data_IF_272960560960
#
_entry.id   IF_272960560960
#
_cell.length_a   1.000
_cell.length_b   1.000
_cell.length_c   1.000
_cell.angle_alpha   90.00
_cell.angle_beta   90.00
_cell.angle_gamma   90.00
#
_symmetry.space_group_name_H-M   'P 1'
#
loop_
_entity.id
_entity.type
_entity.pdbx_description
1 polymer ?
#
# COMPACT_ATOMS: atom_id res chain seq x y z
N UNK A 1 50.31 5.56 30.09
CA UNK A 1 49.57 3.79 30.41
C UNK A 1 49.94 2.95 29.15
N UNK A 2 50.35 1.74 29.25
CA UNK A 2 51.37 0.62 28.21
C UNK A 2 50.01 0.39 27.40
N UNK A 3 50.05 0.78 25.86
CA UNK A 3 49.51 0.19 24.93
C UNK A 3 49.61 -1.73 24.76
N UNK A 4 48.42 -2.28 25.92
CA UNK A 4 48.71 -3.16 25.30
C UNK A 4 48.03 -4.24 24.01
N UNK A 5 48.75 -4.50 23.00
CA UNK A 5 48.28 -4.57 21.81
C UNK A 5 47.08 -5.92 22.02
N UNK A 6 46.04 -6.07 21.10
CA UNK A 6 45.00 -6.68 21.08
C UNK A 6 43.32 -6.03 21.25
N UNK A 7 42.81 -6.97 20.67
CA UNK A 7 41.12 -6.17 20.89
C UNK A 7 40.53 -5.74 21.71
N UNK A 8 39.91 -4.61 21.62
CA UNK A 8 39.00 -3.70 22.63
C UNK A 8 37.29 -4.11 22.31
N UNK A 9 36.83 -4.07 23.44
CA UNK A 9 35.40 -3.90 23.17
C UNK A 9 34.90 -2.31 22.90
N UNK A 10 34.29 -2.43 21.65
CA UNK A 10 33.58 -0.74 21.38
C UNK A 10 31.82 -0.79 22.51
N UNK A 11 31.14 0.06 23.05
CA UNK A 11 30.32 0.21 23.56
C UNK A 11 29.90 1.50 23.07
N UNK A 12 28.55 1.85 23.27
CA UNK A 12 28.10 2.84 22.88
C UNK A 12 27.23 3.22 24.29
N UNK A 13 27.03 4.43 24.89
CA UNK A 13 26.43 4.88 26.09
C UNK A 13 24.80 6.14 25.56
N UNK A 14 23.62 6.00 25.59
CA UNK A 14 23.00 7.06 25.49
C UNK A 14 22.37 7.77 26.32
N UNK A 15 22.48 7.41 27.49
CA UNK A 15 21.78 7.82 28.68
C UNK A 15 23.26 8.58 29.51
N UNK A 16 23.93 8.30 29.51
CA UNK A 16 25.12 8.49 30.18
C UNK A 16 25.40 8.28 32.00
N UNK A 17 24.95 7.12 31.76
CA UNK A 17 24.67 6.63 33.43
C UNK A 17 25.35 5.30 33.37
N UNK A 18 27.00 5.40 33.81
CA UNK A 18 27.56 4.71 34.08
C UNK A 18 27.67 3.34 34.92
N UNK A 19 26.43 3.53 35.42
CA UNK A 19 26.19 2.01 36.40
C UNK A 19 25.47 1.20 35.34
N UNK A 20 25.09 1.40 33.62
CA UNK A 20 24.54 0.52 33.32
C UNK A 20 25.47 0.24 32.09
N UNK A 21 26.54 0.55 31.85
CA UNK A 21 27.66 0.48 30.62
C UNK A 21 28.15 -0.80 31.27
N UNK A 22 28.22 -1.47 29.90
CA UNK A 22 28.45 -3.01 29.58
C UNK A 22 27.62 -3.85 29.78
N UNK A 23 26.20 -3.80 30.39
CA UNK A 23 25.13 -4.62 30.99
C UNK A 23 24.13 -5.28 29.79
N UNK A 24 24.32 -4.50 28.36
CA UNK A 24 23.32 -4.53 27.17
C UNK A 24 24.43 -5.47 26.13
N UNK A 25 23.81 -6.43 25.63
CA UNK A 25 24.19 -6.45 24.11
C UNK A 25 24.19 -6.55 22.88
N UNK A 26 22.50 -5.59 23.53
CA UNK A 26 21.32 -5.56 22.31
C UNK A 26 21.53 -3.80 22.12
N UNK A 27 22.14 -3.92 20.36
CA UNK A 27 21.86 -2.88 19.66
C UNK A 27 20.54 -1.51 20.25
N UNK A 28 21.45 -0.60 20.40
CA UNK A 28 20.29 0.55 20.85
C UNK A 28 19.45 0.86 22.56
N UNK A 29 20.10 -0.26 23.35
CA UNK A 29 19.42 0.15 24.93
C UNK A 29 20.58 0.99 24.98
N UNK A 30 20.43 1.39 26.58
CA UNK A 30 20.73 2.82 26.66
C UNK A 30 22.44 2.85 27.09
N UNK A 31 23.21 1.52 27.52
CA UNK A 31 24.36 1.15 27.20
C UNK A 31 24.23 -0.36 26.15
N UNK A 32 25.42 -0.19 25.10
CA UNK A 32 24.65 -1.30 24.39
C UNK A 32 26.57 -1.60 23.58
N UNK A 33 26.80 -3.25 23.58
CA UNK A 33 27.65 -3.41 22.72
C UNK A 33 27.80 -3.06 20.78
N UNK A 34 28.98 -2.43 20.79
CA UNK A 34 28.69 -2.29 19.45
C UNK A 34 29.52 -3.57 18.60
N UNK A 35 30.68 -4.41 19.37
CA UNK A 35 31.58 -5.00 18.45
C UNK A 35 32.95 -4.81 18.98
N UNK A 36 33.78 -5.99 18.57
CA UNK A 36 35.71 -5.40 19.16
C UNK A 36 36.11 -5.20 17.97
N UNK A 37 37.43 -3.40 18.33
CA UNK A 37 38.09 -2.80 17.20
C UNK A 37 39.60 -3.29 17.44
N UNK A 38 40.17 -3.37 16.45
CA UNK A 38 41.79 -3.31 16.79
C UNK A 38 42.16 -2.49 15.83
N UNK A 39 42.87 -1.62 16.92
CA UNK A 39 43.78 -0.43 16.07
C UNK A 39 42.98 0.70 15.74
N UNK A 40 43.14 1.75 14.93
CA UNK A 40 42.77 2.65 14.39
C UNK A 40 41.52 2.02 13.32
N UNK A 41 40.67 1.93 13.33
CA UNK A 41 39.42 0.81 12.69
C UNK A 41 38.15 2.32 12.66
N UNK A 42 37.28 1.79 11.41
CA UNK A 42 36.25 2.58 11.26
C UNK A 42 35.03 1.29 11.45
N UNK A 43 33.87 2.09 12.54
CA UNK A 43 32.91 0.80 12.65
C UNK A 43 31.69 1.44 12.29
N UNK A 44 30.87 0.82 11.04
CA UNK A 44 29.51 1.12 10.67
C UNK A 44 28.62 0.93 11.92
N UNK A 45 28.04 1.64 12.47
CA UNK A 45 26.98 1.88 13.35
C UNK A 45 25.57 0.86 13.07
N UNK A 46 24.85 -0.10 13.32
CA UNK A 46 23.38 -0.76 12.85
C UNK A 46 22.44 0.29 12.73
N UNK A 47 21.92 0.71 11.78
CA UNK A 47 20.87 0.96 11.33
C UNK A 47 20.01 1.33 12.55
N UNK A 48 19.42 2.16 13.22
CA UNK A 48 18.46 2.76 14.03
C UNK A 48 19.24 2.82 15.49
N UNK A 49 20.58 2.48 15.14
CA UNK A 49 21.31 2.79 16.83
C UNK A 49 21.54 3.97 17.26
N UNK A 50 21.72 4.97 16.64
CA UNK A 50 21.70 6.42 16.94
C UNK A 50 20.61 6.56 16.91
N UNK A 51 19.75 7.27 17.84
CA UNK A 51 18.26 7.78 17.49
C UNK A 51 18.23 9.34 17.22
N UNK A 52 17.27 9.80 16.38
CA UNK A 52 18.30 11.63 16.33
C UNK A 52 17.72 11.99 17.76
N UNK A 53 17.91 13.10 18.10
CA UNK A 53 18.24 13.78 19.52
C UNK A 53 18.34 13.11 20.50
N UNK A 54 18.78 11.91 20.43
CA UNK A 54 20.03 11.08 21.70
C UNK A 54 21.79 11.46 21.31
N UNK A 55 22.20 12.16 22.80
CA UNK A 55 23.12 12.17 22.62
C UNK A 55 24.28 10.74 22.96
N UNK A 56 24.59 10.04 21.84
CA UNK A 56 25.59 9.05 22.27
C UNK A 56 26.79 9.27 22.65
N UNK A 57 27.70 8.73 23.30
CA UNK A 57 29.24 8.51 23.80
C UNK A 57 29.88 7.12 23.56
N UNK A 58 30.76 7.29 23.27
CA UNK A 58 31.31 5.93 23.16
C UNK A 58 32.73 5.64 24.00
N UNK A 59 32.78 4.05 24.66
CA UNK A 59 33.76 4.20 25.24
C UNK A 59 34.40 2.22 24.87
N UNK A 60 35.58 2.41 25.26
CA UNK A 60 36.27 1.23 25.07
C UNK A 60 36.46 0.82 25.99
N UNK A 61 35.99 -0.70 26.16
CA UNK A 61 36.07 -1.97 27.64
C UNK A 61 37.49 -3.09 26.99
N UNK A 62 38.26 -3.25 27.79
CA UNK A 62 39.37 -4.33 28.13
C UNK A 62 39.42 -4.79 29.04
N UNK A 63 39.12 -6.19 29.52
CA UNK A 63 39.33 -6.85 30.35
C UNK A 63 38.19 -6.01 32.18
N UNK A 64 37.06 -5.64 31.76
CA UNK A 64 36.34 -4.83 32.81
C UNK A 64 36.91 -3.71 32.93
N UNK A 65 38.15 -3.05 32.37
CA UNK A 65 38.75 -1.75 32.84
C UNK A 65 38.03 -0.88 31.30
N UNK A 66 37.65 0.53 31.64
CA UNK A 66 36.74 1.43 30.46
C UNK A 66 37.27 2.58 30.57
N UNK A 67 37.87 2.64 28.78
CA UNK A 67 38.61 4.55 28.43
C UNK A 67 37.59 5.25 29.09
N UNK A 68 38.07 6.45 28.84
CA UNK A 68 37.10 7.69 28.90
C UNK A 68 36.04 7.89 27.90
N UNK A 69 34.64 8.35 28.21
CA UNK A 69 34.03 8.66 27.12
C UNK A 69 34.36 9.39 26.44
N UNK A 70 34.12 9.43 24.84
CA UNK A 70 34.30 10.07 23.72
C UNK A 70 33.51 11.30 23.85
N UNK A 71 33.80 12.69 23.12
CA UNK A 71 32.98 13.59 22.92
C UNK A 71 31.61 13.24 22.39
N UNK A 72 30.48 14.04 23.13
CA UNK A 72 29.45 13.80 22.92
C UNK A 72 29.28 14.04 21.31
N UNK A 73 28.48 12.74 20.48
CA UNK A 73 27.67 12.54 19.13
C UNK A 73 26.44 12.62 19.42
N UNK A 74 25.80 12.88 18.14
CA UNK A 74 24.52 13.39 18.00
C UNK A 74 23.98 13.45 16.70
N UNK A 75 22.50 12.37 16.54
CA UNK A 75 21.94 12.65 14.87
C UNK A 75 21.76 13.76 15.34
N UNK A 76 22.34 15.19 14.32
CA UNK A 76 21.39 16.41 14.15
C UNK A 76 20.08 16.51 14.35
N UNK A 77 19.43 17.52 14.95
CA UNK A 77 17.77 17.62 14.99
C UNK A 77 17.91 18.14 13.60
N UNK A 78 19.02 18.98 12.65
CA UNK A 78 18.71 19.53 11.75
C UNK A 78 18.67 18.48 10.35
N UNK A 79 18.45 17.14 10.84
CA UNK A 79 18.05 16.09 9.82
C UNK A 79 16.81 16.64 9.16
N UNK A 80 16.82 16.45 7.41
CA UNK A 80 15.52 16.31 6.73
C UNK A 80 14.81 15.44 7.10
N UNK A 81 13.40 16.09 7.20
CA UNK A 81 12.25 15.01 7.39
C UNK A 81 12.10 14.23 6.26
N UNK A 82 11.67 13.19 6.84
CA UNK A 82 11.18 11.76 5.63
C UNK A 82 9.37 11.90 6.01
N UNK A 83 9.01 12.12 5.26
CA UNK A 83 7.47 12.25 4.97
C UNK A 83 6.96 10.98 4.18
N UNK A 84 5.88 10.59 5.07
CA UNK A 84 5.02 9.19 4.48
C UNK A 84 3.83 9.29 5.09
N UNK A 85 2.76 9.55 4.04
CA UNK A 85 1.77 9.14 4.35
C UNK A 85 1.14 7.78 4.21
N UNK A 86 -0.12 7.67 4.98
CA UNK A 86 -0.09 6.31 5.45
C UNK A 86 -1.78 6.02 5.45
N UNK A 87 -2.63 6.61 5.35
CA UNK A 87 -4.19 6.95 4.75
C UNK A 87 -4.29 8.37 3.98
N UNK A 88 -4.92 8.49 2.83
CA UNK A 88 -5.74 7.00 2.28
C UNK A 88 -4.63 6.16 1.53
N UNK A 89 -4.59 5.46 1.36
CA UNK A 89 -3.93 4.35 0.42
C UNK A 89 -4.96 3.14 -0.42
N UNK A 90 -4.21 2.42 -2.05
CA UNK A 90 -4.86 1.87 -2.56
C UNK A 90 -6.36 1.05 -2.15
N UNK A 91 -5.80 0.41 -0.79
CA UNK A 91 -6.96 -0.44 -0.22
C UNK A 91 -8.13 -0.46 0.79
N UNK A 92 -7.80 0.79 1.16
CA UNK A 92 -8.99 1.92 1.83
C UNK A 92 -10.04 2.13 0.88
N UNK A 93 -10.96 2.77 1.89
CA UNK A 93 -12.35 2.81 1.44
C UNK A 93 -13.23 1.78 1.70
N UNK A 94 -14.56 2.21 1.09
CA UNK A 94 -15.72 1.01 1.23
C UNK A 94 -15.42 0.19 0.16
N UNK A 95 -15.92 -0.85 0.93
CA UNK A 95 -16.15 -2.73 -0.21
C UNK A 95 -17.52 -2.19 -0.35
N UNK A 96 -18.25 -2.50 -1.88
CA UNK A 96 -19.02 -2.65 -1.98
C UNK A 96 -19.80 -3.85 -1.59
N UNK A 97 -19.39 -5.46 -1.43
CA UNK A 97 -20.26 -6.34 -1.15
C UNK A 97 -20.22 -6.32 0.33
N UNK A 98 -19.38 -5.45 0.90
CA UNK A 98 -19.49 -5.47 2.18
C UNK A 98 -20.99 -4.10 2.69
N UNK A 99 -21.49 -3.26 1.73
CA UNK A 99 -22.12 -2.16 1.87
C UNK A 99 -23.54 -2.49 1.53
N UNK A 100 -23.08 -3.25 -0.05
CA UNK A 100 -24.49 -3.52 -1.09
C UNK A 100 -25.20 -5.01 -0.09
N UNK A 101 -24.39 -5.67 -0.18
CA UNK A 101 -24.37 -7.37 -0.30
C UNK A 101 -25.06 -7.22 1.07
N UNK A 102 -24.29 -7.02 2.32
CA UNK A 102 -24.08 -7.09 3.72
C UNK A 102 -22.85 -8.04 3.88
N UNK A 103 -22.62 -8.65 3.07
CA UNK A 103 -21.92 -10.27 2.86
C UNK A 103 -20.37 -9.80 1.85
N UNK A 104 -19.17 -9.62 2.60
CA UNK A 104 -17.90 -9.25 2.05
C UNK A 104 -17.77 -10.93 0.84
N UNK A 105 -16.65 -10.37 -0.16
CA UNK A 105 -16.06 -11.53 -0.83
C UNK A 105 -14.81 -12.12 0.05
N UNK A 106 -15.08 -12.65 1.36
CA UNK A 106 -13.89 -12.92 1.84
C UNK A 106 -14.10 -14.87 1.97
N UNK A 107 -15.03 -15.22 1.27
CA UNK A 107 -15.08 -16.56 0.57
C UNK A 107 -15.06 -17.69 2.28
N UNK A 108 -15.74 -17.09 3.36
CA UNK A 108 -16.04 -17.92 4.63
C UNK A 108 -17.52 -18.90 4.34
N UNK A 109 -17.74 -18.70 3.21
CA UNK A 109 -19.49 -19.41 2.46
C UNK A 109 -19.16 -19.33 1.20
N UNK A 110 -20.04 -20.28 0.36
CA UNK A 110 -20.30 -20.76 -0.96
C UNK A 110 -20.69 -19.83 -1.60
N UNK A 111 -21.96 -18.89 -1.16
CA UNK A 111 -22.45 -17.89 -1.59
C UNK A 111 -21.93 -16.40 -2.04
N UNK A 112 -20.32 -16.59 -1.78
CA UNK A 112 -20.02 -15.49 -2.58
C UNK A 112 -19.01 -15.55 -3.75
N UNK A 113 -18.53 -17.39 -4.05
CA UNK A 113 -18.86 -17.27 -5.52
C UNK A 113 -18.78 -18.63 -5.76
N UNK A 114 -18.20 -18.40 -7.07
CA UNK A 114 -17.84 -20.50 -7.49
C UNK A 114 -16.67 -20.09 -8.85
N UNK A 115 -16.06 -21.12 -9.35
CA UNK A 115 -15.10 -21.29 -10.24
C UNK A 115 -15.95 -21.97 -11.38
N UNK A 116 -15.96 -21.48 -12.33
CA UNK A 116 -16.05 -22.36 -14.01
C UNK A 116 -14.98 -22.60 -14.68
N UNK A 117 -14.77 -23.41 -15.48
CA UNK A 117 -13.87 -23.73 -16.44
C UNK A 117 -12.82 -24.31 -15.13
N UNK A 118 -13.45 -24.79 -14.11
CA UNK A 118 -12.30 -25.23 -12.96
C UNK A 118 -13.02 -26.22 -12.41
N UNK A 119 -12.57 -27.45 -11.57
CA UNK A 119 -13.58 -27.65 -10.27
C UNK A 119 -12.58 -27.03 -8.87
N UNK A 120 -13.68 -26.81 -8.29
CA UNK A 120 -13.68 -25.78 -6.95
C UNK A 120 -14.07 -26.08 -5.66
N UNK A 121 -14.01 -25.56 -4.40
CA UNK A 121 -14.80 -25.56 -3.45
C UNK A 121 -14.41 -24.67 -2.48
N UNK A 122 -15.39 -24.25 -1.88
CA UNK A 122 -14.90 -23.09 -0.63
C UNK A 122 -15.14 -24.11 0.53
N UNK A 123 -13.92 -23.20 0.83
CA UNK A 123 -13.28 -23.69 2.56
C UNK A 123 -11.99 -23.16 3.55
N UNK A 124 -11.93 -23.36 4.49
CA UNK A 124 -11.35 -22.60 5.23
C UNK A 124 -11.07 -20.66 4.79
N UNK A 125 -11.41 -20.38 4.28
CA UNK A 125 -11.98 -18.43 3.97
C UNK A 125 -11.13 -18.35 2.89
N UNK A 126 -12.02 -19.35 1.75
CA UNK A 126 -11.06 -19.56 0.29
C UNK A 126 -11.42 -19.91 -0.41
N UNK A 127 -11.90 -19.33 -1.99
CA UNK A 127 -12.07 -20.29 -3.31
C UNK A 127 -10.99 -21.45 -3.64
N UNK A 128 -11.25 -22.49 -3.23
CA UNK A 128 -10.19 -23.40 -3.96
C UNK A 128 -10.09 -23.57 -5.18
N UNK A 129 -9.92 -23.26 -6.38
CA UNK A 129 -9.78 -24.14 -7.53
C UNK A 129 -8.59 -24.49 -8.25
N UNK A 130 -8.57 -25.32 -9.23
CA UNK A 130 -8.18 -26.29 -9.68
C UNK A 130 -7.86 -26.95 -11.37
N UNK A 131 -7.28 -26.23 -12.01
CA UNK A 131 -7.63 -27.10 -13.55
C UNK A 131 -6.57 -27.82 -13.53
N UNK A 132 -7.25 -28.74 -14.70
CA UNK A 132 -6.44 -30.61 -15.15
C UNK A 132 -7.77 -31.21 -15.79
N UNK A 133 -6.97 -31.89 -16.67
CA UNK A 133 -7.92 -32.94 -17.62
C UNK A 133 -8.45 -31.94 -18.45
N UNK A 134 -10.07 -32.79 -18.76
CA UNK A 134 -10.33 -31.43 -19.78
C UNK A 134 -10.85 -29.89 -19.92
N UNK A 135 -10.63 -29.99 -18.85
CA UNK A 135 -10.70 -28.23 -18.36
C UNK A 135 -9.60 -27.65 -17.77
N UNK A 136 -8.66 -27.95 -18.69
CA UNK A 136 -7.42 -27.01 -18.28
C UNK A 136 -7.11 -25.63 -19.55
N UNK A 137 -6.59 -24.91 -18.77
CA UNK A 137 -7.08 -23.50 -19.25
C UNK A 137 -8.08 -22.39 -18.94
N UNK A 138 -7.80 -21.17 -18.85
CA UNK A 138 -9.23 -20.20 -18.40
C UNK A 138 -10.07 -20.45 -17.30
N UNK A 139 -9.91 -20.62 -15.92
CA UNK A 139 -10.97 -20.90 -15.31
C UNK A 139 -11.10 -19.46 -14.71
N UNK A 140 -12.40 -19.53 -14.53
CA UNK A 140 -13.53 -18.35 -14.10
C UNK A 140 -13.89 -17.97 -12.68
N UNK A 141 -13.35 -16.84 -11.85
CA UNK A 141 -13.92 -16.89 -10.63
C UNK A 141 -15.18 -16.08 -10.78
N UNK A 142 -16.40 -16.59 -10.65
CA UNK A 142 -17.99 -15.53 -10.74
C UNK A 142 -17.89 -15.21 -9.04
N UNK A 143 -17.93 -14.22 -9.10
CA UNK A 143 -18.66 -13.50 -8.27
C UNK A 143 -19.74 -12.92 -8.01
N UNK A 144 -20.56 -13.14 -6.57
CA UNK A 144 -21.81 -12.85 -6.47
C UNK A 144 -22.11 -11.45 -6.33
N UNK A 145 -22.77 -11.15 -7.31
CA UNK A 145 -23.39 -9.46 -7.78
C UNK A 145 -25.18 -10.05 -7.61
N UNK A 146 -25.78 -10.23 -6.57
CA UNK A 146 -26.88 -9.79 -6.58
C UNK A 146 -27.61 -8.67 -6.76
N UNK A 147 -27.03 -7.64 -6.51
CA UNK A 147 -27.20 -6.11 -6.60
C UNK A 147 -26.10 -5.48 -7.85
N UNK A 148 -26.91 -4.67 -8.35
CA UNK A 148 -26.35 -4.12 -9.39
C UNK A 148 -24.95 -3.13 -8.58
N UNK A 149 -23.60 -3.41 -9.00
CA UNK A 149 -22.58 -2.29 -8.58
C UNK A 149 -22.68 -0.77 -9.47
N UNK A 150 -22.74 0.08 -8.69
CA UNK A 150 -22.53 1.67 -9.28
C UNK A 150 -20.41 1.71 -9.39
N UNK A 151 -20.18 1.49 -10.85
CA UNK A 151 -18.88 1.69 -11.41
C UNK A 151 -18.28 2.88 -11.35
N UNK A 152 -19.26 3.55 -10.66
CA UNK A 152 -18.68 5.09 -10.72
C UNK A 152 -18.34 5.78 -9.34
N UNK A 153 -18.83 4.84 -8.45
CA UNK A 153 -18.36 4.92 -6.95
C UNK A 153 -17.29 3.65 -6.79
N UNK A 154 -17.62 2.52 -6.96
CA UNK A 154 -16.85 1.41 -6.90
C UNK A 154 -15.57 1.23 -7.93
N UNK A 155 -14.57 1.21 -7.42
CA UNK A 155 -13.64 1.01 -9.12
C UNK A 155 -12.09 1.06 -8.42
N UNK A 156 -11.95 0.01 -7.54
CA UNK A 156 -10.80 -0.17 -7.17
C UNK A 156 -10.71 -1.11 -6.68
N UNK A 157 -10.17 -2.77 -7.53
CA UNK A 157 -10.41 -3.94 -7.11
C UNK A 157 -9.34 -4.23 -6.30
N UNK A 158 -9.37 -4.85 -5.23
CA UNK A 158 -7.87 -5.59 -4.51
C UNK A 158 -8.67 -7.70 -4.19
N UNK A 159 -7.31 -7.84 -4.69
CA UNK A 159 -7.57 -9.16 -4.82
C UNK A 159 -6.52 -10.25 -4.30
N UNK A 160 -6.79 -10.73 -2.88
CA UNK A 160 -5.79 -11.75 -2.25
C UNK A 160 -5.91 -12.94 -2.94
N UNK A 161 -4.78 -13.57 -3.56
CA UNK A 161 -5.02 -14.80 -4.08
C UNK A 161 -3.37 -15.18 -3.61
N UNK A 162 -3.59 -16.80 -3.38
CA UNK A 162 -2.03 -17.88 -3.55
C UNK A 162 -2.28 -18.98 -4.74
N UNK A 163 -1.13 -18.90 -5.41
CA UNK A 163 -1.05 -19.50 -6.69
C UNK A 163 0.01 -20.57 -6.21
N UNK A 164 0.12 -21.89 -6.54
CA UNK A 164 0.98 -22.98 -6.44
C UNK A 164 1.55 -23.11 -7.34
N UNK A 165 3.15 -23.85 -7.47
CA UNK A 165 3.70 -23.80 -8.36
C UNK A 165 4.53 -23.60 -8.95
N UNK A 166 5.48 -23.48 -10.05
CA UNK A 166 6.60 -22.53 -10.95
C UNK A 166 5.78 -21.06 -11.24
N UNK A 167 6.37 -19.89 -11.83
CA UNK A 167 6.27 -18.61 -12.43
C UNK A 167 6.76 -19.34 -13.67
N UNK A 168 5.85 -18.36 -14.98
CA UNK A 168 5.90 -18.36 -15.46
C UNK A 168 4.84 -17.23 -16.59
N UNK A 169 5.04 -16.86 -17.54
CA UNK A 169 4.53 -16.25 -18.69
C UNK A 169 4.19 -17.08 -19.83
N UNK A 170 4.85 -17.86 -20.26
CA UNK A 170 4.68 -18.34 -21.20
C UNK A 170 3.24 -19.12 -22.06
N UNK A 171 2.62 -19.45 -23.01
CA UNK A 171 1.32 -20.46 -23.39
C UNK A 171 2.11 -22.07 -23.43
N UNK A 172 2.28 -21.99 -22.13
CA UNK A 172 2.69 -23.48 -22.42
C UNK A 172 2.25 -24.04 -20.45
N UNK A 173 2.16 -25.55 -20.09
CA UNK A 173 2.44 -25.95 -19.09
C UNK A 173 2.84 -25.36 -18.25
N UNK A 174 2.73 -24.63 -16.42
CA UNK A 174 3.69 -23.99 -15.50
C UNK A 174 3.71 -22.85 -16.09
N UNK A 175 3.29 -21.98 -16.85
CA UNK A 175 3.49 -20.47 -17.65
C UNK A 175 1.61 -20.19 -17.28
N UNK A 176 1.61 -18.63 -17.90
CA UNK A 176 0.53 -18.20 -18.06
C UNK A 176 -0.25 -17.27 -16.37
N UNK A 177 0.79 -17.27 -15.92
CA UNK A 177 0.55 -16.26 -14.37
C UNK A 177 -0.16 -15.05 -14.84
N UNK A 178 -1.32 -14.73 -15.85
CA UNK A 178 -1.81 -13.65 -15.91
C UNK A 178 -3.68 -13.94 -15.40
N UNK A 179 -3.54 -12.73 -14.74
CA UNK A 179 -4.89 -13.01 -14.07
C UNK A 179 -6.27 -11.75 -14.87
N UNK A 180 -7.27 -11.87 -15.13
CA UNK A 180 -8.34 -10.92 -15.84
C UNK A 180 -9.28 -10.49 -14.82
N UNK A 181 -9.07 -9.09 -15.19
CA UNK A 181 -11.20 -9.23 -14.49
C UNK A 181 -12.26 -8.65 -15.59
N UNK A 182 -13.46 -9.18 -15.38
CA UNK A 182 -14.54 -9.69 -16.42
C UNK A 182 -15.63 -8.90 -16.02
N UNK A 183 -15.99 -8.09 -16.85
CA UNK A 183 -17.36 -7.73 -16.29
C UNK A 183 -18.74 -7.35 -16.99
N UNK A 184 -19.91 -7.56 -16.55
CA UNK A 184 -20.68 -7.02 -18.05
C UNK A 184 -21.88 -6.34 -17.71
N UNK A 185 -21.69 -4.94 -18.44
CA UNK A 185 -22.32 -3.69 -18.04
C UNK A 185 -24.44 -4.02 -18.15
N UNK A 186 -24.63 -3.32 -17.22
CA UNK A 186 -26.68 -3.87 -16.99
C UNK A 186 -27.41 -3.51 -18.28
N UNK A 187 -27.87 -4.50 -18.99
CA UNK A 187 -28.71 -3.91 -19.94
C UNK A 187 -28.12 -4.75 -21.47
N UNK A 188 -26.55 -4.53 -21.28
CA UNK A 188 -26.29 -5.36 -22.48
C UNK A 188 -26.42 -6.19 -22.80
N UNK A 189 -26.32 -6.79 -23.98
CA UNK A 189 -26.08 -8.00 -24.38
C UNK A 189 -25.33 -9.09 -24.20
N UNK A 190 -25.57 -10.21 -23.89
CA UNK A 190 -25.04 -11.55 -23.61
C UNK A 190 -23.30 -11.56 -23.57
N UNK A 191 -23.29 -11.29 -25.04
CA UNK A 191 -21.27 -11.63 -25.34
C UNK A 191 -21.20 -10.14 -25.43
N UNK A 192 -21.33 -8.95 -24.52
CA UNK A 192 -20.90 -7.47 -24.64
C UNK A 192 -19.91 -7.59 -22.99
N UNK A 193 -18.86 -8.73 -22.45
CA UNK A 193 -18.45 -8.71 -21.64
C UNK A 193 -17.12 -8.21 -21.75
N UNK A 194 -16.97 -7.38 -20.97
CA UNK A 194 -15.65 -6.18 -20.75
C UNK A 194 -14.55 -7.07 -20.10
N UNK A 195 -13.53 -7.03 -20.56
CA UNK A 195 -11.93 -7.84 -19.92
C UNK A 195 -10.94 -6.53 -19.82
N UNK A 196 -10.62 -7.02 -18.64
CA UNK A 196 -9.24 -5.90 -18.38
C UNK A 196 -8.25 -6.14 -19.16
N UNK A 197 -7.27 -5.42 -19.15
CA UNK A 197 -5.57 -6.23 -19.75
C UNK A 197 -5.36 -6.59 -18.71
N UNK A 198 -4.33 -7.52 -19.04
CA UNK A 198 -3.35 -8.62 -18.11
C UNK A 198 -3.09 -8.09 -17.01
N UNK A 199 -3.37 -8.57 -15.85
CA UNK A 199 -2.53 -8.41 -14.56
C UNK A 199 -1.79 -9.71 -14.46
N UNK A 200 -0.24 -9.40 -14.79
CA UNK A 200 0.73 -10.35 -14.35
C UNK A 200 0.67 -10.40 -12.75
N UNK A 201 0.48 -11.78 -12.63
CA UNK A 201 0.32 -12.76 -10.81
C UNK A 201 1.59 -13.23 -10.67
N UNK A 202 1.90 -13.31 -9.43
CA UNK A 202 3.21 -13.70 -8.96
C UNK A 202 2.85 -15.31 -8.37
N UNK A 203 3.92 -16.41 -8.10
CA UNK A 203 3.64 -16.98 -7.24
C UNK A 203 3.63 -17.39 -5.54
N UNK A 204 2.96 -17.91 -4.93
CA UNK A 204 2.92 -17.53 -3.31
C UNK A 204 0.98 -16.68 -3.57
N UNK A 205 1.15 -16.18 -2.02
CA UNK A 205 0.44 -15.05 -1.09
C UNK A 205 0.61 -13.68 -1.82
N UNK A 206 -0.67 -12.87 -2.41
CA UNK A 206 0.06 -11.80 -2.95
C UNK A 206 -1.22 -11.02 -2.86
N UNK A 207 -1.42 -9.67 -2.80
CA UNK A 207 -2.80 -8.62 -2.96
C UNK A 207 -2.47 -7.61 -4.00
N UNK A 208 -3.40 -7.98 -4.78
CA UNK A 208 -3.17 -7.06 -5.81
C UNK A 208 -4.42 -5.65 -6.17
N UNK A 209 -3.86 -4.36 -6.24
CA UNK A 209 -4.73 -3.36 -6.13
C UNK A 209 -4.81 -3.06 -8.06
N UNK A 210 -5.97 -3.16 -8.42
CA UNK A 210 -6.03 -2.95 -9.99
C UNK A 210 -7.65 -1.41 -9.72
N UNK A 211 -7.14 0.08 -10.28
CA UNK A 211 -7.38 0.46 -10.40
C UNK A 211 -8.41 0.46 -11.96
N UNK A 212 -9.18 0.27 -11.79
CA UNK A 212 -10.74 0.00 -12.74
C UNK A 212 -11.18 1.25 -13.87
N UNK A 213 -10.76 2.64 -12.77
CA UNK A 213 -11.25 4.14 -13.67
C UNK A 213 -9.90 4.69 -14.02
N UNK A 214 -10.02 4.28 -15.30
CA UNK A 214 -8.51 5.08 -16.08
C UNK A 214 -8.91 6.04 -16.62
N UNK A 215 -8.05 6.83 -17.63
CA UNK A 215 -8.58 7.39 -18.17
C UNK A 215 -7.36 7.45 -19.81
N UNK A 216 -7.65 7.50 -21.01
CA UNK A 216 -8.99 7.11 -20.93
C UNK A 216 -10.21 5.98 -20.96
N UNK A 217 -11.24 6.06 -20.44
CA UNK A 217 -11.98 4.80 -19.63
C UNK A 217 -11.77 3.35 -20.46
N UNK A 218 -11.43 3.09 -21.49
CA UNK A 218 -10.94 2.27 -22.66
C UNK A 218 -9.39 1.89 -22.21
N UNK A 219 -8.84 2.58 -21.51
CA UNK A 219 -7.00 2.16 -21.18
C UNK A 219 -6.91 1.21 -19.69
N UNK A 220 -7.81 0.74 -19.29
CA UNK A 220 -8.17 -0.77 -18.50
C UNK A 220 -8.53 -1.93 -19.31
N UNK A 221 -9.09 -1.83 -20.39
CA UNK A 221 -9.28 -3.02 -21.45
C UNK A 221 -7.90 -3.61 -22.25
N UNK A 222 -8.33 -5.00 -22.82
CA UNK A 222 -7.27 -5.75 -23.40
C UNK A 222 -7.64 -5.06 -25.14
N UNK A 223 -6.64 -4.82 -25.60
CA UNK A 223 -7.29 -3.89 -27.08
C UNK A 223 -7.97 -5.58 -28.23
N UNK A 224 -7.63 -6.92 -27.41
CA UNK A 224 -8.41 -7.76 -28.60
C UNK A 224 -9.01 -8.59 -28.05
N UNK A 225 -9.43 -8.35 -26.49
CA UNK A 225 -10.81 -8.63 -25.97
C UNK A 225 -12.11 -8.80 -25.81
N UNK A 226 -12.57 -7.14 -26.44
CA UNK A 226 -13.48 -6.39 -26.68
C UNK A 226 -14.28 -5.74 -28.00
N UNK A 227 -15.38 -6.47 -28.03
CA UNK A 227 -15.68 -6.08 -29.48
C UNK A 227 -16.52 -5.16 -29.71
N UNK A 228 -16.91 -4.58 -28.21
CA UNK A 228 -17.50 -2.94 -28.28
C UNK A 228 -16.52 -2.64 -26.91
N UNK A 229 -15.95 -1.68 -26.76
CA UNK A 229 -14.63 -0.99 -25.58
C UNK A 229 -15.76 -0.05 -25.02
N UNK A 230 -15.87 -0.46 -23.90
CA UNK A 230 -16.98 0.93 -23.45
C UNK A 230 -15.91 1.12 -22.10
N UNK A 231 -15.43 0.80 -21.10
CA UNK A 231 -14.63 0.66 -19.79
C UNK A 231 -15.39 0.75 -18.62
N UNK A 232 -14.85 0.87 -17.89
CA UNK A 232 -15.24 0.77 -16.17
C UNK A 232 -16.47 2.14 -16.14
N UNK A 233 -17.23 2.28 -14.89
CA UNK A 233 -18.05 3.39 -14.51
C UNK A 233 -18.54 4.39 -15.65
N UNK A 234 -17.82 4.06 -17.08
CA UNK A 234 -18.91 4.92 -18.34
C UNK A 234 -20.11 4.26 -18.35
N UNK A 235 -21.20 5.34 -19.64
CA UNK A 235 -21.64 4.89 -20.65
C UNK A 235 -22.83 3.40 -20.04
N UNK A 236 -23.05 2.28 -20.56
CA UNK A 236 -23.34 1.41 -20.08
C UNK A 236 -22.80 0.40 -18.45
N UNK A 237 -21.50 0.69 -19.00
CA UNK A 237 -20.73 -0.01 -17.28
C UNK A 237 -20.77 1.20 -16.24
N UNK A 238 -21.53 2.03 -16.20
CA UNK A 238 -21.91 2.97 -15.02
C UNK A 238 -22.83 1.88 -14.06
N UNK A 239 -23.64 0.81 -14.68
CA UNK A 239 -24.28 -0.25 -13.93
C UNK A 239 -23.34 -0.95 -14.12
N UNK A 240 -22.82 -2.36 -13.24
CA UNK A 240 -22.34 -3.49 -13.44
C UNK A 240 -23.24 -4.14 -13.00
N UNK A 241 -23.71 -5.22 -13.79
CA UNK A 241 -24.68 -6.74 -13.70
C UNK A 241 -24.13 -8.02 -12.93
N UNK A 242 -22.29 -8.44 -14.10
CA UNK A 242 -21.60 -9.42 -13.42
C UNK A 242 -20.23 -8.79 -13.09
N UNK A 243 -19.34 -9.59 -12.32
CA UNK A 243 -18.11 -9.60 -11.76
C UNK A 243 -17.23 -10.60 -11.43
N UNK A 244 -16.13 -10.61 -12.89
CA UNK A 244 -15.56 -12.09 -12.62
C UNK A 244 -14.08 -11.80 -12.35
N UNK A 245 -13.42 -12.52 -11.93
CA UNK A 245 -12.26 -12.82 -11.74
C UNK A 245 -11.35 -14.06 -12.37
N UNK A 246 -10.39 -13.93 -13.64
CA UNK A 246 -10.05 -15.07 -14.35
C UNK A 246 -8.55 -15.23 -13.78
N UNK A 247 -8.17 -16.32 -12.82
CA UNK A 247 -7.02 -16.45 -12.13
C UNK A 247 -5.73 -16.57 -13.25
N UNK A 248 -6.10 -17.53 -14.22
CA UNK A 248 -4.65 -17.76 -15.45
C UNK A 248 -5.10 -18.16 -16.57
N UNK A 249 -4.27 -17.52 -17.18
CA UNK A 249 -3.93 -18.64 -19.07
C UNK A 249 -3.18 -19.86 -18.61
N UNK A 250 -2.57 -20.42 -17.62
CA UNK A 250 -1.94 -21.66 -18.37
C UNK A 250 -2.55 -23.08 -18.89
N UNK A 251 -2.21 -23.50 -19.54
CA UNK A 251 -3.01 -24.71 -20.36
C UNK A 251 -2.54 -26.01 -19.39
N UNK A 252 -1.53 -26.07 -18.44
CA UNK A 252 -0.98 -27.18 -17.59
C UNK A 252 -2.49 -27.02 -16.32
N UNK A 253 -2.26 -28.00 -15.53
CA UNK A 253 -2.96 -28.49 -14.55
C UNK A 253 -2.47 -27.56 -13.51
N UNK A 254 -3.31 -26.63 -12.41
CA UNK A 254 -2.79 -25.48 -11.81
C UNK A 254 -3.36 -25.75 -10.53
N UNK A 255 -3.52 -25.11 -9.28
CA UNK A 255 -4.23 -24.94 -8.13
C UNK A 255 -3.98 -23.63 -7.62
N UNK A 256 -4.92 -22.92 -7.47
CA UNK A 256 -5.43 -21.32 -6.79
C UNK A 256 -6.18 -21.33 -5.89
N UNK A 257 -5.80 -20.47 -4.88
CA UNK A 257 -6.81 -19.58 -3.56
C UNK A 257 -7.14 -18.80 -3.87
N UNK A 258 -8.16 -18.35 -4.59
CA UNK A 258 -8.88 -16.97 -3.62
C UNK A 258 -9.45 -16.59 -2.66
N UNK A 259 -8.86 -15.80 -1.70
CA UNK A 259 -9.00 -15.44 -0.23
C UNK A 259 -10.06 -14.59 0.00
N UNK A 260 -9.60 -13.67 -0.86
CA UNK A 260 -10.16 -12.35 -0.54
C UNK A 260 -10.45 -11.24 -1.85
N UNK A 261 -11.85 -10.63 -2.11
CA UNK A 261 -11.83 -10.19 -2.93
C UNK A 261 -12.93 -8.71 -2.64
N UNK A 262 -12.36 -7.44 -2.57
CA UNK A 262 -12.91 -6.47 -2.41
C UNK A 262 -13.20 -5.58 -4.01
N UNK A 263 -14.01 -4.33 -3.78
CA UNK A 263 -14.66 -3.59 -4.52
C UNK A 263 -14.80 -2.12 -4.07
N UNK A 264 -13.53 -1.60 -4.03
CA UNK A 264 -13.46 -0.54 -3.42
C UNK A 264 -14.25 0.91 -4.06
N UNK A 265 -14.54 1.66 -2.79
CA UNK A 265 -14.47 2.97 -3.45
C UNK A 265 -13.08 3.93 -3.06
N UNK A 266 -12.85 4.79 -3.54
CA UNK A 266 -11.96 6.05 -2.82
C UNK A 266 -12.58 6.39 -1.25
N UNK A 267 -11.63 6.95 -0.48
CA UNK A 267 -11.99 7.17 1.07
C UNK A 267 -12.95 8.38 0.77
N UNK A 268 -13.51 8.87 1.74
CA UNK A 268 -14.42 9.85 1.53
C UNK A 268 -14.59 10.69 2.28
N UNK A 269 -14.71 11.87 2.19
CA UNK A 269 -15.32 13.44 3.32
C UNK A 269 -16.44 12.95 3.28
N UNK A 270 -16.86 11.90 4.93
CA UNK A 270 -18.07 11.75 5.40
C UNK A 270 -18.48 12.88 6.29
N UNK A 271 -19.54 13.68 6.32
CA UNK A 271 -19.95 14.61 6.82
C UNK A 271 -20.71 13.88 8.16
N UNK A 272 -21.27 13.01 7.95
CA UNK A 272 -22.03 12.39 9.31
C UNK A 272 -21.18 11.57 10.32
N UNK A 273 -19.60 11.72 9.89
CA UNK A 273 -19.00 11.24 11.35
C UNK A 273 -17.68 12.59 11.31
N UNK A 274 -18.11 13.44 10.53
CA UNK A 274 -17.33 14.93 10.66
C UNK A 274 -16.08 14.93 10.02
N UNK A 275 -15.87 14.41 8.48
CA UNK A 275 -14.70 14.09 7.78
C UNK A 275 -13.79 12.93 7.48
N UNK A 276 -12.94 13.03 7.33
CA UNK A 276 -11.92 11.92 6.57
C UNK A 276 -10.72 12.00 7.49
N UNK A 277 -9.95 10.64 7.76
CA UNK A 277 -8.94 10.86 8.70
C UNK A 277 -7.49 10.32 7.35
N UNK A 278 -6.82 12.00 7.10
CA UNK A 278 -5.34 11.59 6.42
C UNK A 278 -4.18 11.64 8.04
N UNK A 279 -3.42 10.32 7.16
CA UNK A 279 -2.67 9.65 8.48
C UNK A 279 -1.43 9.61 7.60
N UNK A 280 -0.29 9.96 8.64
CA UNK A 280 1.27 10.61 7.77
C UNK A 280 1.99 10.35 9.08
N UNK A 281 3.25 10.38 9.07
CA UNK A 281 4.32 9.82 9.66
C UNK A 281 5.33 10.86 9.04
N UNK A 282 6.63 11.64 9.94
CA UNK A 282 7.85 11.77 10.06
C UNK A 282 8.64 10.70 10.52
N UNK A 283 9.38 9.72 9.51
CA UNK A 283 10.32 8.51 9.94
C UNK A 283 11.51 8.98 10.28
N UNK A 284 12.14 10.33 9.96
CA UNK A 284 13.15 11.42 10.78
C UNK A 284 12.79 12.14 11.99
N UNK A 285 11.75 11.70 12.50
CA UNK A 285 10.67 12.87 13.70
C UNK A 285 12.24 13.45 14.48
N UNK A 286 11.58 14.34 14.92
CA UNK A 286 12.39 15.77 15.74
C UNK A 286 11.42 16.65 16.16
N UNK A 287 12.03 17.03 17.51
CA UNK A 287 11.34 18.30 17.33
C UNK A 287 10.86 19.35 16.40
N UNK A 288 9.87 20.37 16.59
CA UNK A 288 10.04 21.09 15.69
C UNK A 288 9.41 21.08 14.27
N UNK A 289 9.41 19.89 13.94
CA UNK A 289 8.54 19.46 12.64
C UNK A 289 7.06 20.02 12.68
N UNK A 290 6.72 20.52 11.76
CA UNK A 290 5.74 20.88 11.06
C UNK A 290 5.02 20.26 9.81
N UNK A 291 3.80 20.02 9.90
CA UNK A 291 2.98 19.79 8.44
C UNK A 291 2.13 20.35 7.70
N UNK A 292 2.49 20.56 6.36
CA UNK A 292 1.34 21.22 5.40
C UNK A 292 0.56 19.92 4.96
N UNK A 293 -0.54 20.05 4.99
CA UNK A 293 -1.71 18.99 4.29
C UNK A 293 -2.14 19.70 2.93
N UNK A 294 -2.15 19.05 1.88
CA UNK A 294 -2.20 19.60 0.77
C UNK A 294 -3.36 18.62 -0.70
N UNK A 295 -4.72 19.07 -0.05
CA UNK A 295 -5.62 18.54 -1.01
C UNK A 295 -5.10 18.73 -2.80
N UNK A 296 -4.22 17.98 -3.82
CA UNK A 296 -4.33 17.50 -4.72
C UNK A 296 -5.19 16.99 -5.75
N UNK A 297 -5.70 17.89 -7.08
CA UNK A 297 -6.75 17.23 -8.06
C UNK A 297 -6.00 16.31 -8.85
N UNK A 298 -4.56 16.01 -8.99
CA UNK A 298 -3.96 15.20 -10.32
C UNK A 298 -2.08 14.89 -10.04
N UNK A 299 -2.36 14.15 -8.66
CA UNK A 299 -0.69 14.23 -8.24
C UNK A 299 0.27 14.95 -8.79
N UNK A 300 -0.35 16.30 -9.31
CA UNK A 300 1.12 17.27 -9.49
C UNK A 300 1.03 18.17 -8.87
N UNK A 301 2.58 18.05 -8.23
CA UNK A 301 2.80 18.97 -7.33
C UNK A 301 3.14 20.76 -7.12
N UNK A 302 3.51 20.71 -8.59
CA UNK A 302 3.02 22.31 -9.31
C UNK A 302 1.94 22.48 -9.63
N UNK A 303 0.79 21.80 -9.70
CA UNK A 303 -0.79 22.42 -10.20
C UNK A 303 -1.38 23.58 -9.52
N UNK A 304 -1.31 24.58 -10.12
CA UNK A 304 -2.26 26.14 -9.23
C UNK A 304 -3.63 25.63 -8.31
N UNK A 305 -4.07 24.19 -9.27
CA UNK A 305 -5.49 23.92 -8.43
C UNK A 305 -5.19 23.47 -7.21
N UNK A 306 -4.28 23.12 -6.64
CA UNK A 306 -3.60 22.11 -5.39
C UNK A 306 -4.65 23.16 -4.12
N UNK A 307 -4.83 22.80 -3.37
CA UNK A 307 -5.49 23.81 -2.22
C UNK A 307 -4.73 23.30 -0.65
N UNK A 308 -4.36 23.96 -0.16
CA UNK A 308 -3.78 23.56 1.70
C UNK A 308 -4.52 23.88 2.12
N UNK A 309 -5.17 22.71 2.87
CA UNK A 309 -5.57 22.09 3.58
C UNK A 309 -6.09 22.92 5.00
N UNK A 310 -4.51 22.20 5.50
CA UNK A 310 -3.99 22.40 6.67
C UNK A 310 -2.42 22.85 6.86
N UNK A 311 -2.08 24.13 7.34
CA UNK A 311 -0.58 24.48 7.46
C UNK A 311 -0.20 24.71 9.12
N UNK A 312 1.10 24.08 9.24
CA UNK A 312 1.71 24.41 10.44
C UNK A 312 1.57 23.54 11.49
N UNK A 313 0.68 21.97 11.28
CA UNK A 313 0.26 21.68 12.19
C UNK A 313 1.31 20.76 13.00
N UNK A 314 1.52 20.94 13.98
CA UNK A 314 2.64 20.03 15.13
C UNK A 314 3.04 18.57 14.68
N UNK A 315 4.22 18.22 14.65
CA UNK A 315 4.19 16.23 14.50
C UNK A 315 4.65 16.12 15.49
N UNK A 316 4.14 14.97 15.67
CA UNK A 316 4.34 14.35 17.07
C UNK A 316 5.21 12.74 16.58
N UNK A 317 5.83 12.43 17.51
CA UNK A 317 6.99 11.35 16.78
C UNK A 317 5.55 9.99 17.23
N UNK A 318 5.86 9.28 15.55
CA UNK A 318 4.90 7.87 15.50
C UNK A 318 3.43 8.70 14.11
N UNK A 319 2.77 7.73 13.89
CA UNK A 319 1.32 8.52 13.41
C UNK A 319 0.74 9.71 13.71
N UNK A 320 0.91 10.32 12.80
CA UNK A 320 0.24 11.76 13.40
C UNK A 320 -1.15 11.26 12.66
N UNK A 321 -2.13 12.59 12.97
CA UNK A 321 -3.84 12.24 11.69
C UNK A 321 -4.14 14.03 12.00
N UNK A 322 -4.64 14.29 10.69
CA UNK A 322 -5.50 15.19 10.43
C UNK A 322 -6.53 14.74 9.87
N UNK A 323 -7.95 15.45 10.56
CA UNK A 323 -9.12 14.94 10.36
C UNK A 323 -9.84 16.37 9.28
N UNK A 324 -9.82 15.74 7.78
CA UNK A 324 -10.69 16.63 6.95
C UNK A 324 -11.73 17.09 6.37
N UNK A 325 -12.22 17.99 6.37
CA UNK A 325 -14.26 18.03 6.18
C UNK A 325 -14.01 18.49 4.84
N UNK A 326 -13.34 18.35 4.31
CA UNK A 326 -13.40 18.44 2.62
C UNK A 326 -13.11 20.28 2.44
N UNK A 327 -13.31 21.42 3.37
CA UNK A 327 -12.90 22.70 3.10
C UNK A 327 -11.39 23.01 3.41
N UNK A 328 -10.76 23.56 2.73
CA UNK A 328 -11.77 24.61 1.53
C UNK A 328 -11.42 24.19 0.15
N UNK A 329 -11.53 23.10 0.11
CA UNK A 329 -11.74 22.72 -1.55
C UNK A 329 -13.01 22.77 -2.21
N UNK A 330 -12.86 22.86 -3.30
CA UNK A 330 -14.23 22.52 -4.22
C UNK A 330 -14.44 20.68 -3.88
N UNK A 331 -15.64 20.46 -4.33
CA UNK A 331 -16.08 18.82 -4.57
C UNK A 331 -15.10 18.20 -5.80
N UNK A 332 -14.88 17.56 -5.79
CA UNK A 332 -13.75 16.51 -6.65
C UNK A 332 -12.74 15.23 -5.89
N UNK A 333 -12.45 14.74 -6.58
CA UNK A 333 -11.18 13.53 -5.93
C UNK A 333 -9.99 14.41 -6.03
N UNK A 334 -9.28 13.93 -4.73
CA UNK A 334 -7.68 14.45 -4.27
C UNK A 334 -6.92 13.45 -3.64
N UNK A 335 -6.00 13.87 -3.78
CA UNK A 335 -5.12 12.93 -2.94
C UNK A 335 -4.04 13.90 -2.42
N UNK A 336 -3.86 13.20 -1.29
CA UNK A 336 -3.33 14.43 -0.12
C UNK A 336 -2.14 14.18 -0.42
N UNK A 337 -1.30 15.41 -0.29
CA UNK A 337 -0.10 15.58 -0.20
C UNK A 337 0.44 16.06 1.07
N UNK A 338 1.63 15.52 1.85
CA UNK A 338 1.60 15.34 3.38
C UNK A 338 3.09 16.83 2.97
N UNK A 339 3.30 17.66 3.43
CA UNK A 339 4.72 18.67 3.21
C UNK A 339 5.31 18.63 5.01
N UNK A 340 5.91 17.79 5.40
CA UNK A 340 6.73 18.10 6.53
C UNK A 340 8.19 19.30 6.07
N UNK A 341 8.17 20.15 7.16
CA UNK A 341 8.94 21.32 7.79
C UNK A 341 9.50 21.30 8.81
N UNK A 342 11.45 21.05 8.40
CA UNK A 342 11.86 21.50 9.83
C UNK A 342 13.17 21.72 9.44
N UNK A 343 13.34 23.37 10.41
CA UNK A 343 14.58 24.19 10.20
C UNK A 343 14.69 24.62 8.96
N UNK A 344 13.99 25.32 8.03
CA UNK A 344 13.90 25.33 6.65
C UNK A 344 14.15 24.09 5.29
N UNK A 345 14.13 23.16 5.94
CA UNK A 345 14.15 21.67 5.18
C UNK A 345 12.30 21.15 5.12
N UNK A 346 12.45 20.99 3.78
CA UNK A 346 11.34 19.61 3.66
C UNK A 346 11.46 18.59 2.93
N UNK A 347 10.26 17.95 3.15
CA UNK A 347 9.93 16.75 2.33
C UNK A 347 8.75 16.81 2.33
N UNK A 348 8.38 15.84 1.26
CA UNK A 348 6.71 15.91 1.25
C UNK A 348 6.18 14.13 0.16
N UNK A 349 4.94 14.02 0.56
CA UNK A 349 4.73 11.98 0.15
C UNK A 349 3.31 12.48 0.00
N UNK A 350 2.83 12.04 -1.30
CA UNK A 350 1.37 11.94 -1.30
C UNK A 350 0.91 10.60 -1.01
N UNK A 351 -0.12 10.91 -0.98
CA UNK A 351 -0.76 9.49 -0.02
C UNK A 351 -1.05 8.62 -1.75
N UNK A 352 -1.15 7.31 -1.45
CA UNK A 352 -1.64 6.74 -2.27
C UNK A 352 -2.70 6.11 -2.96
N UNK A 353 -3.79 6.10 -1.72
CA UNK A 353 -5.32 6.39 -2.35
C UNK A 353 -5.61 7.59 -2.42
N UNK A 354 -6.69 7.84 -3.00
CA UNK A 354 -7.71 9.57 -3.15
C UNK A 354 -8.80 9.36 -2.44
N UNK A 355 -9.08 10.62 -2.12
CA UNK A 355 -10.09 11.31 -1.60
C UNK A 355 -11.16 11.83 -2.09
N UNK A 356 -12.24 11.64 -2.36
CA UNK A 356 -13.46 11.93 -2.37
C UNK A 356 -14.47 12.98 -2.22
N UNK A 357 -14.19 14.41 -2.42
CA UNK A 357 -15.33 15.06 -1.36
C UNK A 357 -16.45 15.71 -2.80
N UNK A 358 -17.89 15.86 -2.03
CA UNK A 358 -19.07 16.50 -2.60
C UNK A 358 -19.86 15.18 -2.37
N UNK A 359 -21.60 15.20 -3.03
CA UNK A 359 -22.77 14.77 -2.87
C UNK A 359 -22.66 13.60 -4.40
N UNK A 360 -21.75 13.91 -4.95
CA UNK A 360 -21.48 12.61 -5.78
C UNK A 360 -20.58 12.43 -5.91
N UNK A 361 -19.74 11.31 -6.92
CA UNK A 361 -18.89 10.24 -7.11
C UNK A 361 -18.09 11.89 -8.26
N UNK A 362 -16.83 11.86 -8.12
CA UNK A 362 -15.89 12.85 -8.42
C UNK A 362 -16.21 12.57 -10.07
N UNK A 363 -15.48 13.43 -10.69
CA UNK A 363 -15.61 13.45 -12.26
C UNK A 363 -14.14 12.30 -12.94
N UNK A 364 -13.82 12.65 -13.72
CA UNK A 364 -12.95 11.14 -14.02
C UNK A 364 -11.55 11.60 -13.32
N UNK A 365 -11.05 10.80 -12.62
CA UNK A 365 -9.47 11.10 -12.35
C UNK A 365 -8.48 11.66 -13.73
N UNK A 366 -8.05 13.33 -13.51
CA UNK A 366 -7.11 13.81 -14.87
C UNK A 366 -6.09 12.36 -14.90
N UNK A 367 -5.63 12.50 -16.33
CA UNK A 367 -4.72 11.24 -16.49
C UNK A 367 -3.52 10.99 -15.39
N UNK A 368 -4.12 10.30 -14.93
CA UNK A 368 -3.02 8.88 -14.48
C UNK A 368 -1.99 8.43 -15.51
N UNK A 369 -0.77 8.95 -15.43
CA UNK A 369 0.66 8.37 -16.05
C UNK A 369 0.46 6.83 -16.58
N UNK A 370 0.06 6.05 -17.03
CA UNK A 370 0.14 4.53 -17.12
C UNK A 370 1.01 3.87 -15.83
N UNK A 371 0.64 3.40 -14.70
CA UNK A 371 1.28 2.78 -13.56
C UNK A 371 0.24 2.19 -12.70
N UNK A 372 0.21 0.66 -12.91
CA UNK A 372 -0.28 -0.39 -11.94
C UNK A 372 0.84 -0.32 -10.87
N UNK A 373 0.31 0.51 -9.39
CA UNK A 373 1.25 0.70 -8.37
C UNK A 373 1.59 -0.73 -7.51
N UNK A 374 2.69 -0.70 -7.64
CA UNK A 374 3.00 -2.58 -7.31
C UNK A 374 3.15 -2.52 -5.38
#
# INVERSE_FOLDING_TARGET
>A
MGATSGPVDLWMDLDGNPANDGTSANAGSTASYLGQVTGPAFVGLPSGVLRRGKVAQFYTSKNGVKSALSASVSMPATSRPIARTVTPWEGSGEDWATVARWDPWDFDQPTDGYAVNASSTTAWGALLGWTGGGAANDPVAVLNTNKLIDGKLFHKMAITINYDGPWGLEDAPGGGLVGRIVWHPYGAPPNSRQVSDDIVLKTGRATYYVEMRTWPPTGILDPAGNLDPIGWGVGRSTWISDLNFHPHEDPGARSWQLEDVKLLRNDYVNPAVGGTDIKFIDDAWAPGTTADIIADPNLNPNDPAQVVIAAGIPVSAGVNKFRWTGWPAAYGTYFPRVVLRRNGLAASSYAFGAIDYGPSPAPWPPERANGIVK
#
